data_IF_403436822209
#
_entry.id   IF_403436822209
#
_cell.length_a   1.000
_cell.length_b   1.000
_cell.length_c   1.000
_cell.angle_alpha   90.00
_cell.angle_beta   90.00
_cell.angle_gamma   90.00
#
_symmetry.space_group_name_H-M   'P 1'
#
loop_
_entity.id
_entity.type
_entity.pdbx_description
1 polymer ?
#
# COMPACT_ATOMS: atom_id res chain seq x y z
N UNK A 1 19.89 3.18 15.52
CA UNK A 1 20.20 3.70 14.07
C UNK A 1 20.79 2.84 12.96
N UNK A 2 20.30 2.59 11.86
CA UNK A 2 20.70 1.69 11.21
C UNK A 2 20.61 1.76 9.86
N UNK A 3 20.25 2.86 9.30
CA UNK A 3 19.44 2.82 8.09
C UNK A 3 20.17 2.17 6.96
N UNK A 4 19.69 1.45 5.68
CA UNK A 4 20.02 1.24 4.34
C UNK A 4 19.87 2.32 3.77
N UNK A 5 20.92 2.69 3.06
CA UNK A 5 21.25 3.74 2.50
C UNK A 5 20.12 3.30 1.11
N UNK A 6 19.54 4.64 0.94
CA UNK A 6 18.52 4.15 -0.04
C UNK A 6 19.75 4.13 -1.40
N UNK A 7 19.04 2.91 -2.69
CA UNK A 7 20.06 2.90 -3.74
C UNK A 7 19.21 4.07 -4.76
N UNK A 8 18.35 4.24 -4.74
CA UNK A 8 17.70 5.57 -5.53
C UNK A 8 16.53 6.43 -5.15
N UNK A 9 15.90 7.38 -5.30
CA UNK A 9 15.50 8.44 -4.85
C UNK A 9 14.76 9.27 -5.68
N UNK A 10 13.39 9.13 -5.93
CA UNK A 10 12.40 10.16 -6.40
C UNK A 10 11.48 10.90 -5.54
N UNK A 11 11.57 12.63 -6.07
CA UNK A 11 10.49 13.07 -5.36
C UNK A 11 9.88 13.63 -6.33
N UNK A 12 8.34 13.38 -6.42
CA UNK A 12 7.61 13.80 -7.63
C UNK A 12 6.35 14.86 -7.29
N UNK A 13 6.28 16.22 -7.85
CA UNK A 13 4.73 17.06 -7.35
C UNK A 13 3.76 16.61 -8.70
N UNK A 14 2.82 16.65 -7.19
CA UNK A 14 1.58 15.42 -7.35
C UNK A 14 0.38 16.66 -6.71
N UNK A 15 -0.73 15.99 -7.83
CA UNK A 15 -2.25 16.72 -7.04
C UNK A 15 -1.99 15.98 -5.50
N UNK A 16 -2.82 17.42 -4.95
CA UNK A 16 -3.25 16.75 -2.96
C UNK A 16 -3.97 15.57 -2.53
N UNK A 17 -4.11 15.06 -3.97
CA UNK A 17 -5.35 14.19 -4.20
C UNK A 17 -4.57 13.43 -5.29
N UNK A 18 -5.25 11.84 -5.63
CA UNK A 18 -4.83 11.59 -6.38
C UNK A 18 -4.45 9.56 -5.41
N UNK A 19 -4.21 8.94 -6.74
CA UNK A 19 -4.35 7.58 -6.30
C UNK A 19 -2.63 7.06 -6.64
N UNK A 20 -2.19 6.05 -5.66
CA UNK A 20 -0.55 5.56 -5.72
C UNK A 20 -1.20 4.11 -6.26
N UNK A 21 -0.38 3.60 -7.38
CA UNK A 21 -0.57 2.20 -8.32
C UNK A 21 0.87 2.12 -7.52
N UNK A 22 0.87 1.00 -7.45
CA UNK A 22 2.04 -0.01 -6.90
C UNK A 22 2.03 -1.11 -7.56
N UNK A 23 3.21 -1.90 -8.42
CA UNK A 23 2.80 -2.97 -9.47
C UNK A 23 4.73 -3.73 -8.93
N UNK A 24 4.91 -3.91 -7.76
CA UNK A 24 6.31 -4.70 -7.60
C UNK A 24 6.04 -5.91 -7.48
N UNK A 25 7.31 -6.83 -7.26
CA UNK A 25 7.71 -7.88 -6.68
C UNK A 25 8.46 -7.92 -5.68
N UNK A 26 8.77 -7.09 -4.86
CA UNK A 26 9.72 -6.89 -3.69
C UNK A 26 8.63 -6.36 -2.83
N UNK A 27 9.53 -5.79 -1.64
CA UNK A 27 8.75 -5.21 0.07
C UNK A 27 8.06 -3.66 -0.45
N UNK A 28 6.86 -3.46 -0.06
CA UNK A 28 6.72 -2.18 -0.10
C UNK A 28 6.07 -1.42 1.19
N UNK A 29 6.36 -0.38 1.67
CA UNK A 29 6.15 0.64 3.47
C UNK A 29 5.45 1.70 2.34
N UNK A 30 4.49 1.84 2.67
CA UNK A 30 3.56 3.57 2.11
C UNK A 30 2.85 4.22 3.91
N UNK A 31 3.65 5.56 3.64
CA UNK A 31 2.96 6.36 5.16
C UNK A 31 2.72 7.53 4.27
N UNK A 32 2.16 8.40 5.58
CA UNK A 32 2.09 9.58 4.59
C UNK A 32 3.29 10.37 5.10
N UNK A 33 3.46 11.97 4.35
CA UNK A 33 4.30 12.82 4.98
C UNK A 33 3.94 13.74 5.61
N UNK A 34 4.92 13.93 6.57
CA UNK A 34 4.16 14.77 7.64
C UNK A 34 3.46 16.22 7.15
N UNK A 35 2.25 16.32 7.72
CA UNK A 35 1.74 17.61 7.15
C UNK A 35 2.07 18.39 7.63
N UNK A 36 2.92 18.68 9.02
CA UNK A 36 3.41 20.15 9.43
C UNK A 36 4.74 20.27 8.26
N UNK A 37 5.16 19.41 7.90
CA UNK A 37 6.59 19.97 6.66
C UNK A 37 6.12 19.78 5.48
N UNK A 38 4.94 19.19 5.10
CA UNK A 38 4.40 19.37 3.78
C UNK A 38 3.06 19.58 3.28
N UNK A 39 2.87 20.91 4.34
CA UNK A 39 1.37 21.33 4.42
C UNK A 39 0.57 21.23 3.02
N UNK A 40 1.01 21.56 1.97
CA UNK A 40 0.42 21.68 0.32
C UNK A 40 -0.24 20.07 -0.37
N UNK A 41 0.68 19.07 0.40
CA UNK A 41 0.11 17.78 0.08
C UNK A 41 0.51 17.37 -1.41
N UNK A 42 1.37 18.04 -2.20
CA UNK A 42 1.94 18.08 -3.57
C UNK A 42 3.04 16.99 -4.13
N UNK A 43 3.28 16.66 -3.27
CA UNK A 43 4.49 15.75 -2.79
C UNK A 43 4.35 14.39 -2.76
N UNK A 44 5.33 13.68 -3.47
CA UNK A 44 5.29 12.35 -3.32
C UNK A 44 6.75 11.51 -3.03
N UNK A 45 7.51 10.97 -2.35
CA UNK A 45 8.68 10.77 -1.95
C UNK A 45 8.52 9.35 -2.04
N UNK A 46 9.37 8.57 -3.26
CA UNK A 46 10.07 7.23 -3.09
C UNK A 46 11.73 7.26 -3.10
N UNK A 47 11.90 5.60 -2.46
CA UNK A 47 12.82 5.69 -1.71
C UNK A 47 13.46 3.89 -2.54
N UNK A 48 14.27 3.56 -2.97
CA UNK A 48 14.58 2.09 -3.03
C UNK A 48 15.67 1.69 -2.61
N UNK A 49 15.68 1.00 -1.66
CA UNK A 49 16.92 0.31 -0.98
C UNK A 49 16.72 -1.30 -1.48
N UNK A 50 18.11 -1.79 -1.59
CA UNK A 50 19.11 -3.05 -1.85
C UNK A 50 19.21 -3.62 -0.77
N UNK A 51 19.53 -5.05 -0.53
CA UNK A 51 20.02 -5.63 0.34
C UNK A 51 21.68 -5.48 -0.52
N UNK A 52 22.53 -5.18 0.46
CA UNK A 52 23.97 -4.26 -0.01
C UNK A 52 24.35 -6.07 -0.56
N UNK A 53 24.77 -5.68 -1.95
CA UNK A 53 25.61 -7.18 -2.75
C UNK A 53 25.69 -7.00 -3.65
N UNK A 54 26.78 -6.06 -4.24
CA UNK A 54 27.67 -6.37 -5.46
C UNK A 54 27.12 -5.00 -6.38
N UNK A 55 28.14 -4.53 -7.04
CA UNK A 55 27.19 -3.64 -7.96
C UNK A 55 27.25 -4.82 -9.34
N UNK A 56 26.18 -4.28 -9.90
CA UNK A 56 25.62 -5.18 -11.36
C UNK A 56 26.39 -5.56 -12.62
N UNK A 57 26.95 -6.45 -13.06
CA UNK A 57 28.11 -6.61 -13.96
C UNK A 57 27.30 -5.60 -15.48
N UNK A 58 28.22 -4.35 -15.69
CA UNK A 58 27.97 -3.45 -16.47
C UNK A 58 27.60 -4.16 -17.79
N UNK A 59 26.06 -3.52 -18.28
CA UNK A 59 25.40 -4.16 -19.75
C UNK A 59 24.35 -3.84 -19.88
N UNK A 60 23.29 -3.80 -18.87
CA UNK A 60 21.66 -3.74 -19.14
C UNK A 60 21.36 -2.53 -18.25
N UNK A 61 21.95 -1.76 -18.15
CA UNK A 61 20.51 -0.21 -17.51
C UNK A 61 19.60 0.10 -17.72
N UNK A 62 18.42 -0.72 -17.67
CA UNK A 62 17.26 -0.38 -17.63
C UNK A 62 16.62 0.07 -15.82
N UNK A 63 16.19 1.06 -15.52
CA UNK A 63 15.89 1.19 -14.20
C UNK A 63 15.20 0.32 -13.77
N UNK A 64 15.07 -0.34 -12.76
CA UNK A 64 14.86 -1.78 -12.24
C UNK A 64 13.45 -1.22 -11.99
N UNK A 65 13.14 -0.07 -11.74
CA UNK A 65 11.80 0.35 -11.29
C UNK A 65 12.11 1.85 -11.34
N UNK A 66 10.35 1.78 -12.49
CA UNK A 66 10.03 2.90 -12.96
C UNK A 66 9.13 3.70 -12.43
N UNK A 67 8.98 5.05 -11.72
CA UNK A 67 8.37 5.77 -11.37
C UNK A 67 7.53 7.11 -12.24
N UNK A 68 6.67 7.31 -12.14
CA UNK A 68 5.66 8.24 -13.29
C UNK A 68 4.59 8.75 -12.77
N UNK A 69 3.76 10.04 -12.93
CA UNK A 69 3.47 10.61 -12.40
C UNK A 69 2.59 10.89 -13.58
N UNK A 70 1.01 10.52 -13.78
CA UNK A 70 0.28 11.21 -14.67
C UNK A 70 -0.59 12.35 -14.24
N UNK A 71 -0.42 13.49 -14.41
CA UNK A 71 -1.42 14.58 -14.34
C UNK A 71 -3.38 14.52 -14.88
N UNK A 72 -3.31 13.70 -15.67
CA UNK A 72 -4.69 13.91 -16.32
C UNK A 72 -5.81 12.83 -15.34
N UNK A 73 -4.73 11.55 -15.08
CA UNK A 73 -5.36 10.70 -14.32
C UNK A 73 -5.44 10.98 -12.54
N UNK A 74 -4.54 12.03 -12.30
CA UNK A 74 -4.21 12.11 -10.69
C UNK A 74 -3.55 10.82 -10.10
N UNK A 75 -2.60 10.09 -11.12
CA UNK A 75 -2.44 8.64 -10.91
C UNK A 75 -0.79 8.87 -10.77
N UNK A 76 0.05 8.35 -9.70
CA UNK A 76 0.85 8.28 -9.19
C UNK A 76 1.21 6.32 -9.16
N UNK A 77 2.04 6.04 -10.48
CA UNK A 77 2.37 4.71 -10.81
C UNK A 77 3.97 4.52 -10.40
N UNK A 78 3.97 3.14 -9.66
CA UNK A 78 5.64 2.38 -9.34
C UNK A 78 5.61 1.22 -9.95
N UNK A 79 6.27 0.62 -11.02
CA UNK A 79 5.92 -0.19 -11.74
C UNK A 79 7.61 -0.90 -11.78
N UNK A 80 7.65 -2.09 -11.55
CA UNK A 80 9.20 -2.91 -11.77
C UNK A 80 9.00 -4.10 -12.04
N UNK A 81 9.74 -4.83 -12.92
CA UNK A 81 9.68 -6.38 -13.94
C UNK A 81 11.66 -6.39 -13.13
N UNK A 82 11.35 -7.76 -12.55
CA UNK A 82 12.43 -8.30 -12.08
C UNK A 82 13.43 -7.82 -11.28
N UNK A 83 12.77 -6.84 -10.56
CA UNK A 83 13.64 -6.54 -9.28
C UNK A 83 13.51 -7.71 -7.81
N UNK A 84 15.24 -7.49 -7.28
CA UNK A 84 15.39 -8.60 -6.17
C UNK A 84 14.27 -8.36 -5.14
N UNK A 85 13.89 -9.49 -5.03
CA UNK A 85 13.08 -9.95 -3.94
C UNK A 85 13.37 -9.36 -2.93
N UNK A 86 14.91 -8.76 -2.56
CA UNK A 86 14.84 -8.02 -0.97
C UNK A 86 15.04 -7.18 -1.61
N UNK A 87 15.05 -5.92 -2.33
CA UNK A 87 14.51 -4.91 -2.25
C UNK A 87 13.57 -4.45 -1.28
N UNK A 88 13.54 -3.02 -0.81
CA UNK A 88 12.70 -2.54 -0.23
C UNK A 88 12.31 -0.81 -0.65
N UNK A 89 10.97 -0.59 -1.01
CA UNK A 89 10.72 0.60 -1.59
C UNK A 89 9.61 1.28 -0.37
N UNK A 90 10.46 2.06 0.04
CA UNK A 90 9.55 3.46 0.79
C UNK A 90 8.89 4.27 0.05
N UNK A 91 8.06 4.45 0.55
CA UNK A 91 6.78 5.44 -0.41
C UNK A 91 6.38 6.54 0.69
N UNK A 92 6.22 7.21 0.60
CA UNK A 92 5.92 8.82 1.13
C UNK A 92 4.63 9.49 0.56
N UNK A 93 3.53 9.39 0.98
CA UNK A 93 2.29 10.19 0.12
C UNK A 93 1.73 11.33 0.77
N UNK A 94 0.84 11.83 -0.09
CA UNK A 94 0.21 12.74 0.75
C UNK A 94 -1.08 12.06 1.62
N UNK A 95 -1.93 12.16 2.44
CA UNK A 95 -2.46 11.05 3.43
C UNK A 95 -3.58 10.81 2.77
N UNK A 96 -4.61 11.76 2.01
CA UNK A 96 -5.36 11.89 1.48
C UNK A 96 -5.21 10.84 0.16
N UNK A 97 -4.57 9.97 -0.64
CA UNK A 97 -4.05 8.90 -1.02
C UNK A 97 -4.48 7.94 -1.73
N UNK A 98 -5.78 7.61 -2.43
CA UNK A 98 -5.98 6.56 -2.80
C UNK A 98 -4.88 5.22 -3.03
N UNK A 99 -5.33 4.08 -2.60
CA UNK A 99 -4.47 2.97 -2.53
C UNK A 99 -4.50 1.81 -3.19
N UNK A 100 -4.12 1.85 -4.66
CA UNK A 100 -3.70 0.61 -5.49
C UNK A 100 -2.19 -0.20 -5.11
N UNK A 101 -2.29 -1.21 -4.63
CA UNK A 101 -1.15 -1.80 -4.16
C UNK A 101 -1.08 -3.13 -4.45
N UNK A 102 -0.14 -3.61 -5.58
CA UNK A 102 -0.21 -5.16 -5.81
C UNK A 102 1.60 -5.87 -5.77
N UNK A 103 1.57 -6.57 -5.06
CA UNK A 103 2.98 -7.39 -5.04
C UNK A 103 2.31 -8.80 -5.65
N UNK A 104 3.96 -9.26 -6.26
CA UNK A 104 4.20 -10.80 -6.09
C UNK A 104 5.41 -11.43 -5.52
N UNK A 105 5.45 -12.61 -6.12
CA UNK A 105 6.03 -13.25 -5.10
C UNK A 105 5.67 -13.23 -3.47
N UNK A 106 7.02 -13.11 -2.92
CA UNK A 106 7.53 -12.82 -1.63
C UNK A 106 7.31 -11.39 -0.97
N UNK A 107 6.58 -10.61 -1.64
CA UNK A 107 6.49 -9.54 -1.74
C UNK A 107 5.66 -9.08 -0.78
N UNK A 108 6.39 -8.33 0.78
CA UNK A 108 5.15 -7.75 2.02
C UNK A 108 4.98 -6.60 2.10
N UNK A 109 3.97 -6.23 2.28
CA UNK A 109 3.24 -4.45 2.19
C UNK A 109 2.66 -4.13 3.58
N UNK A 110 3.58 -2.80 3.87
CA UNK A 110 3.24 -2.53 5.12
C UNK A 110 2.85 -0.81 4.70
N UNK A 111 1.72 -0.86 5.62
CA UNK A 111 0.54 0.84 5.23
C UNK A 111 0.75 1.12 6.51
N UNK A 112 0.77 2.39 7.06
CA UNK A 112 0.63 3.47 8.40
C UNK A 112 0.26 4.27 7.69
N UNK A 113 -1.29 5.22 8.79
CA UNK A 113 -1.62 5.93 9.00
C UNK A 113 -2.04 7.11 7.76
N UNK A 114 -2.71 6.28 6.47
CA UNK A 114 -3.54 6.88 5.68
C UNK A 114 -4.62 6.96 5.80
N UNK A 115 -5.53 7.95 5.18
CA UNK A 115 -6.93 8.38 5.27
C UNK A 115 -7.12 8.30 4.17
N UNK A 116 -7.76 7.22 3.46
CA UNK A 116 -8.49 7.30 1.59
C UNK A 116 -9.61 7.04 1.51
N UNK A 117 -10.28 7.33 0.23
CA UNK A 117 -11.75 6.73 -0.06
C UNK A 117 -11.52 5.46 -0.64
N UNK A 118 -10.34 5.13 -1.05
CA UNK A 118 -10.34 3.60 -1.51
C UNK A 118 -8.79 2.89 -1.43
N UNK A 119 -9.16 1.44 -0.67
CA UNK A 119 -8.00 0.78 -0.49
C UNK A 119 -8.07 -0.17 -1.32
N UNK A 120 -7.33 -0.99 -2.03
CA UNK A 120 -7.14 -2.23 -2.85
C UNK A 120 -5.66 -2.72 -2.29
N UNK A 121 -5.54 -3.91 -1.92
CA UNK A 121 -4.17 -4.45 -1.95
C UNK A 121 -4.34 -5.50 -1.97
N UNK A 122 -3.14 -6.65 -2.72
CA UNK A 122 -3.16 -7.54 -2.98
C UNK A 122 -1.82 -8.11 -2.66
N UNK A 123 -1.45 -9.18 -2.09
CA UNK A 123 -0.31 -9.89 -2.42
C UNK A 123 -0.48 -10.95 -2.47
N UNK A 124 0.47 -11.57 -3.26
CA UNK A 124 0.49 -13.31 -3.79
C UNK A 124 0.64 -14.09 -2.53
N UNK A 125 2.33 -13.85 -2.18
CA UNK A 125 2.92 -15.03 -0.97
C UNK A 125 3.49 -14.28 0.56
N UNK A 126 3.19 -12.97 0.06
CA UNK A 126 3.83 -11.90 1.11
C UNK A 126 2.67 -11.81 2.32
N UNK A 127 3.77 -10.96 3.30
CA UNK A 127 2.64 -11.08 4.60
C UNK A 127 1.97 -9.23 4.50
N UNK A 128 1.28 -8.57 5.09
CA UNK A 128 0.64 -7.50 4.80
C UNK A 128 0.45 -6.82 6.49
N UNK A 129 0.81 -5.78 6.67
CA UNK A 129 0.88 -5.09 7.67
C UNK A 129 0.04 -3.71 8.13
N UNK A 130 -1.01 -2.77 7.88
CA UNK A 130 -2.33 -2.03 8.06
C UNK A 130 -2.05 -1.77 9.76
N UNK A 131 -1.81 -0.30 9.94
CA UNK A 131 -1.96 0.39 10.67
C UNK A 131 -2.08 1.51 10.94
N UNK A 132 -3.91 1.97 11.40
CA UNK A 132 -4.31 3.01 11.63
C UNK A 132 -4.66 3.81 9.96
N UNK A 133 -5.51 2.86 9.14
CA UNK A 133 -5.75 2.68 8.44
C UNK A 133 -7.64 3.78 8.14
N UNK A 134 -7.33 4.86 7.50
CA UNK A 134 -9.13 5.15 7.40
C UNK A 134 -9.39 5.00 5.93
N UNK A 135 -10.43 4.13 5.99
CA UNK A 135 -10.95 4.64 4.26
C UNK A 135 -12.85 5.15 4.31
N UNK A 136 -12.78 6.06 4.23
CA UNK A 136 -14.20 7.04 4.27
C UNK A 136 -14.36 7.49 2.85
N UNK A 137 -15.33 6.77 2.47
CA UNK A 137 -16.12 7.51 1.00
C UNK A 137 -16.33 8.58 0.99
N UNK A 138 -15.95 9.67 0.55
CA UNK A 138 -16.95 11.08 0.43
C UNK A 138 -17.87 10.66 -0.32
N UNK A 139 -19.37 10.70 -0.13
CA UNK A 139 -20.36 10.28 -0.80
C UNK A 139 -20.61 11.45 -2.59
N UNK A 140 -19.93 11.31 -3.32
CA UNK A 140 -20.10 12.16 -4.28
C UNK A 140 -21.64 11.62 -5.36
N UNK A 141 -22.47 12.47 -5.00
CA UNK A 141 -23.52 11.91 -5.72
C UNK A 141 -23.33 11.40 -7.23
N UNK A 142 -23.48 9.83 -6.98
CA UNK A 142 -23.64 8.65 -8.24
C UNK A 142 -24.07 7.81 -7.55
N UNK A 143 -24.79 6.99 -7.91
CA UNK A 143 -25.57 5.67 -7.51
C UNK A 143 -24.95 4.05 -7.67
N UNK A 144 -23.69 4.22 -7.22
CA UNK A 144 -22.99 3.29 -6.35
C UNK A 144 -23.02 2.61 -5.67
N UNK A 145 -24.18 1.70 -5.34
CA UNK A 145 -24.52 1.30 -3.80
C UNK A 145 -23.76 -0.19 -3.14
N UNK A 146 -23.11 -0.38 -4.16
CA UNK A 146 -22.18 -1.78 -4.11
C UNK A 146 -20.75 -1.77 -4.47
N UNK A 147 -20.19 -1.03 -4.00
CA UNK A 147 -18.64 -0.51 -4.57
C UNK A 147 -17.96 -0.79 -2.82
N UNK A 148 -16.86 -1.90 -2.72
CA UNK A 148 -16.13 -2.36 -1.46
C UNK A 148 -15.30 -1.17 -1.71
N UNK A 149 -15.73 -0.12 -0.74
CA UNK A 149 -13.93 0.91 -0.08
C UNK A 149 -12.52 0.17 -0.01
N UNK A 150 -12.98 -1.13 0.35
CA UNK A 150 -11.61 -1.72 0.82
C UNK A 150 -11.54 -3.11 0.49
N UNK A 151 -10.67 -3.03 -0.21
CA UNK A 151 -10.63 -5.22 -0.74
C UNK A 151 -9.13 -5.53 -0.56
N UNK A 152 -9.04 -6.13 0.40
CA UNK A 152 -7.43 -6.69 0.82
C UNK A 152 -7.39 -8.44 0.45
N UNK A 153 -6.57 -8.56 -0.20
CA UNK A 153 -6.01 -10.35 -0.80
C UNK A 153 -4.99 -10.43 -0.56
N UNK A 154 -4.44 -11.27 0.56
CA UNK A 154 -3.14 -11.28 0.91
C UNK A 154 -3.38 -12.86 1.65
N UNK A 155 -1.94 -13.61 1.47
CA UNK A 155 -1.89 -14.51 2.06
C UNK A 155 -1.73 -15.05 3.56
N UNK A 156 -1.24 -14.06 4.18
CA UNK A 156 -1.83 -13.63 5.64
C UNK A 156 -1.53 -11.70 5.94
N UNK A 157 -2.44 -11.57 6.95
CA UNK A 157 -2.26 -10.41 7.12
C UNK A 157 -2.37 -9.79 8.44
N UNK A 158 -1.98 -8.87 9.30
CA UNK A 158 -2.19 -8.36 10.53
C UNK A 158 -2.46 -7.01 10.39
N UNK A 159 -3.61 -6.87 11.25
CA UNK A 159 -4.42 -5.40 11.48
C UNK A 159 -4.72 -4.79 12.81
N UNK A 160 -3.69 -3.75 12.62
CA UNK A 160 -4.35 -2.87 14.17
C UNK A 160 -5.37 -2.09 14.39
N UNK A 161 -5.24 -1.46 13.52
CA UNK A 161 -6.34 -0.63 13.26
C UNK A 161 -6.75 -0.55 11.95
N UNK A 162 -8.33 -0.91 11.71
CA UNK A 162 -8.51 -0.48 10.48
C UNK A 162 -10.09 0.34 10.70
N UNK A 163 -9.99 1.34 9.84
CA UNK A 163 -11.65 2.06 9.85
C UNK A 163 -12.49 2.16 8.36
N UNK A 164 -13.23 2.13 8.09
CA UNK A 164 -14.03 2.42 7.24
C UNK A 164 -15.44 2.24 6.72
N UNK A 165 -16.64 2.24 6.05
CA UNK A 165 -17.58 2.15 5.70
C UNK A 165 -18.33 0.56 4.82
N UNK A 166 -17.16 0.28 4.18
CA UNK A 166 -17.49 -1.47 3.54
C UNK A 166 -16.10 -1.87 3.72
N UNK A 167 -15.81 -3.07 4.17
CA UNK A 167 -14.47 -3.20 4.37
C UNK A 167 -14.57 -4.72 3.73
N UNK A 168 -13.81 -5.53 3.27
CA UNK A 168 -13.66 -6.69 2.45
C UNK A 168 -12.22 -7.41 2.94
N UNK A 169 -11.96 -8.50 3.38
CA UNK A 169 -10.61 -8.82 3.91
C UNK A 169 -10.98 -10.61 3.26
N UNK A 170 -9.87 -11.10 2.65
CA UNK A 170 -9.86 -12.16 1.95
C UNK A 170 -8.39 -12.87 1.89
N UNK A 171 -8.69 -14.22 2.68
CA UNK A 171 -6.84 -14.41 2.78
C UNK A 171 -6.84 -16.00 2.24
N UNK A 172 -5.98 -16.53 1.33
CA UNK A 172 -6.01 -17.94 1.06
C UNK A 172 -5.54 -19.01 1.95
N UNK A 173 -4.03 -18.78 2.73
CA UNK A 173 -3.79 -20.32 3.03
C UNK A 173 -2.82 -19.34 4.36
N UNK A 174 -3.51 -18.25 5.16
CA UNK A 174 -2.52 -17.80 5.69
C UNK A 174 -3.43 -16.88 7.50
N UNK A 175 -2.90 -16.37 7.97
CA UNK A 175 -2.94 -15.86 9.17
C UNK A 175 -4.02 -14.59 8.74
N UNK A 176 -5.37 -14.52 9.01
CA UNK A 176 -6.21 -13.43 9.13
C UNK A 176 -5.57 -12.77 10.50
N UNK A 177 -5.17 -11.48 11.16
CA UNK A 177 -4.83 -10.96 12.40
C UNK A 177 -6.27 -10.12 12.40
N UNK A 178 -6.68 -8.73 13.31
CA UNK A 178 -7.41 -7.96 12.94
C UNK A 178 -7.52 -7.38 14.66
N UNK A 179 -6.87 -6.35 15.10
CA UNK A 179 -7.06 -5.93 16.75
C UNK A 179 -8.24 -5.27 16.63
N UNK A 180 -8.08 -4.38 15.95
CA UNK A 180 -9.35 -3.46 16.04
C UNK A 180 -10.17 -3.01 14.45
N UNK A 181 -11.21 -3.45 13.94
CA UNK A 181 -11.96 -2.91 13.25
C UNK A 181 -13.19 -2.38 13.48
N UNK A 182 -13.23 -0.93 12.35
CA UNK A 182 -14.16 -0.09 13.22
C UNK A 182 -15.22 -0.38 11.17
N UNK A 183 -16.27 -0.70 11.04
CA UNK A 183 -17.16 -0.81 9.89
C UNK A 183 -18.47 -0.80 9.76
N UNK A 184 -19.38 -0.14 9.04
CA UNK A 184 -20.65 -0.10 8.98
C UNK A 184 -21.06 -1.75 8.40
N UNK A 185 -19.91 -1.85 7.51
CA UNK A 185 -20.50 -3.66 6.87
C UNK A 185 -18.81 -4.06 6.74
N UNK A 186 -18.80 -4.98 7.05
CA UNK A 186 -17.48 -5.97 7.16
C UNK A 186 -17.37 -7.82 6.83
N UNK A 187 -16.49 -7.97 5.74
CA UNK A 187 -16.69 -9.59 5.23
C UNK A 187 -14.87 -9.99 5.32
N UNK A 188 -14.93 -10.86 6.15
CA UNK A 188 -13.54 -11.34 6.69
C UNK A 188 -14.12 -13.12 6.02
N UNK A 189 -12.82 -13.19 5.49
CA UNK A 189 -12.29 -14.59 4.75
C UNK A 189 -11.61 -15.35 4.97
N UNK A 190 -11.28 -16.55 5.12
CA UNK A 190 -9.81 -17.35 4.79
C UNK A 190 -10.62 -18.88 4.12
N UNK A 191 -9.54 -18.99 3.24
CA UNK A 191 -10.24 -20.18 2.52
C UNK A 191 -9.27 -21.46 3.24
N UNK A 192 -7.90 -21.73 3.78
CA UNK A 192 -7.61 -22.13 4.60
C UNK A 192 -6.72 -21.04 5.79
N UNK A 193 -6.16 -21.16 6.48
CA UNK A 193 -5.46 -20.71 7.89
C UNK A 193 -6.70 -19.90 8.16
N UNK A 194 -6.06 -19.68 9.97
CA UNK A 194 -6.57 -18.71 10.99
C UNK A 194 -7.04 -17.35 10.84
N UNK A 195 -8.49 -17.46 11.68
CA UNK A 195 -8.69 -15.56 11.14
C UNK A 195 -8.89 -15.83 13.61
N UNK A 196 -7.81 -14.56 13.10
CA UNK A 196 -8.18 -14.27 14.56
C UNK A 196 -8.75 -12.88 14.90
N UNK A 197 -9.76 -12.50 15.55
CA UNK A 197 -10.55 -11.36 15.88
C UNK A 197 -10.04 -10.62 17.11
N UNK A 198 -10.00 -9.37 16.93
CA UNK A 198 -9.83 -8.22 18.05
C UNK A 198 -11.32 -7.59 18.37
N UNK A 199 -11.30 -6.21 18.54
CA UNK A 199 -12.64 -5.90 18.93
C UNK A 199 -12.92 -5.52 17.91
N UNK A 200 -14.37 -5.70 16.68
CA UNK A 200 -14.90 -5.36 15.73
C UNK A 200 -16.05 -4.79 16.28
N UNK A 201 -16.59 -3.67 15.50
CA UNK A 201 -17.76 -2.66 15.50
C UNK A 201 -17.81 -2.28 14.36
N UNK A 202 -19.70 -1.95 14.10
CA UNK A 202 -20.08 -1.56 13.55
C UNK A 202 -21.42 -0.85 13.22
#
# INVERSE_FOLDING_TARGET
AGGRKPLQEWALAVSPRGRLRVRLPCQVSVRPLDPQRYPDADRVLVAVSGAGGSPPPRGRQRDPVRVEYDEALEQMAIVADGVDSKAAVDVRTPVKFDLDIKTSGTGCVKIQKIECNNCKIETEKGTSVLQSIKVQRTLSHSTDVFKKDCVLEYNSVNIEKLQGTSINISTEDGLLKTKYLYAESSSLSSVAGDILLGSIHG
#
